data_IF_567362192243
#
_entry.id   IF_567362192243
#
_cell.length_a   1.000
_cell.length_b   1.000
_cell.length_c   1.000
_cell.angle_alpha   90.00
_cell.angle_beta   90.00
_cell.angle_gamma   90.00
#
_symmetry.space_group_name_H-M   'P 1'
#
loop_
_entity.id
_entity.type
_entity.pdbx_description
1 polymer ?
#
# COMPACT_ATOMS: atom_id res chain seq x y z
N UNK A 1 18.60 -0.17 -11.26
CA UNK A 1 18.91 -0.26 -12.78
C UNK A 1 17.81 -1.01 -13.15
N UNK A 2 17.26 -2.23 -13.19
CA UNK A 2 16.07 -2.47 -13.85
C UNK A 2 14.82 -1.21 -13.40
N UNK A 3 14.94 -1.29 -11.98
CA UNK A 3 13.73 -0.44 -11.59
C UNK A 3 13.78 0.74 -11.56
N UNK A 4 14.68 1.74 -12.08
CA UNK A 4 15.13 2.91 -12.89
C UNK A 4 14.64 2.79 -14.48
N UNK A 5 15.21 2.08 -14.98
CA UNK A 5 14.56 1.64 -16.20
C UNK A 5 13.00 1.64 -16.64
N UNK A 6 12.64 0.95 -15.68
CA UNK A 6 11.19 1.07 -15.24
C UNK A 6 10.51 2.17 -15.24
N UNK A 7 10.59 2.82 -14.26
CA UNK A 7 10.13 4.37 -13.80
C UNK A 7 10.66 5.69 -14.64
N UNK A 8 11.40 5.40 -15.50
CA UNK A 8 11.70 5.88 -17.05
C UNK A 8 10.72 5.46 -18.22
N UNK A 9 10.70 4.39 -17.83
CA UNK A 9 9.39 3.61 -19.26
C UNK A 9 7.97 4.08 -18.99
N UNK A 10 7.99 3.76 -17.91
CA UNK A 10 6.38 3.72 -17.55
C UNK A 10 5.20 5.41 -17.83
N UNK A 11 6.31 6.49 -17.56
CA UNK A 11 5.64 7.71 -17.60
C UNK A 11 4.92 7.99 -18.89
N UNK A 12 5.99 7.04 -20.21
CA UNK A 12 5.50 6.96 -21.77
C UNK A 12 4.28 6.48 -22.09
N UNK A 13 4.03 5.35 -21.06
CA UNK A 13 3.20 4.26 -21.27
C UNK A 13 1.84 5.36 -20.69
N UNK A 14 2.05 5.81 -19.79
CA UNK A 14 1.08 6.96 -18.85
C UNK A 14 0.01 7.45 -20.39
N UNK A 15 1.23 8.60 -21.09
CA UNK A 15 1.16 9.29 -21.65
C UNK A 15 0.40 8.65 -23.06
N UNK A 16 0.66 7.71 -23.40
CA UNK A 16 -0.07 7.11 -24.55
C UNK A 16 -1.53 6.71 -24.28
N UNK A 17 -1.68 5.91 -22.94
CA UNK A 17 -2.97 5.80 -22.17
C UNK A 17 -3.62 7.23 -22.30
N UNK A 18 -3.64 8.09 -21.69
CA UNK A 18 -4.26 9.25 -21.71
C UNK A 18 -4.40 9.70 -23.12
N UNK A 19 -3.51 9.91 -23.97
CA UNK A 19 -4.05 10.61 -25.18
C UNK A 19 -5.23 9.51 -26.29
N UNK A 20 -5.06 8.19 -25.04
CA UNK A 20 -5.96 7.19 -26.40
C UNK A 20 -7.12 7.65 -25.46
N UNK A 21 -7.46 7.50 -24.30
CA UNK A 21 -8.63 7.52 -23.67
C UNK A 21 -8.88 9.19 -22.55
N UNK A 22 -7.87 9.42 -22.18
CA UNK A 22 -8.44 10.53 -21.66
C UNK A 22 -9.46 12.18 -22.17
N UNK A 23 -9.08 12.25 -23.70
CA UNK A 23 -9.90 13.14 -24.50
C UNK A 23 -10.35 12.03 -25.19
N UNK A 24 -11.03 11.36 -25.14
CA UNK A 24 -11.77 10.47 -25.79
C UNK A 24 -13.32 10.85 -25.16
N UNK A 25 -14.15 11.05 -27.07
CA UNK A 25 -15.36 11.26 -26.51
C UNK A 25 -16.41 10.52 -25.83
N UNK A 26 -16.05 9.24 -26.85
CA UNK A 26 -16.42 7.77 -26.38
C UNK A 26 -17.04 7.56 -24.68
N UNK A 27 -15.41 7.38 -24.68
CA UNK A 27 -14.75 7.28 -23.15
C UNK A 27 -15.66 8.29 -22.13
N UNK A 28 -15.57 9.81 -22.34
CA UNK A 28 -15.63 10.76 -21.45
C UNK A 28 -17.73 10.44 -21.59
N UNK A 29 -18.35 10.38 -22.22
CA UNK A 29 -20.08 9.81 -22.64
C UNK A 29 -20.24 8.52 -21.10
N UNK A 30 -19.07 7.91 -21.48
CA UNK A 30 -19.69 6.65 -20.90
C UNK A 30 -18.93 6.86 -19.00
N UNK A 31 -18.21 8.09 -18.98
CA UNK A 31 -17.73 7.66 -17.48
C UNK A 31 -17.76 9.51 -16.42
N UNK A 32 -18.62 10.31 -17.51
CA UNK A 32 -18.57 11.76 -16.69
C UNK A 32 -19.99 11.58 -16.15
N UNK A 33 -20.44 11.97 -15.35
CA UNK A 33 -21.67 12.16 -14.37
C UNK A 33 -22.19 10.83 -14.19
N UNK A 34 -21.43 9.68 -14.15
CA UNK A 34 -21.60 8.72 -14.11
C UNK A 34 -21.22 8.05 -12.69
N UNK A 35 -22.21 7.02 -12.24
CA UNK A 35 -21.23 6.48 -10.75
C UNK A 35 -21.18 7.66 -9.91
N UNK A 36 -21.38 8.98 -9.59
CA UNK A 36 -21.76 9.98 -8.80
C UNK A 36 -21.77 9.19 -7.19
N UNK A 37 -20.45 9.62 -6.40
CA UNK A 37 -20.59 9.49 -4.92
C UNK A 37 -19.75 10.42 -4.52
N UNK A 38 -21.32 11.14 -3.43
CA UNK A 38 -21.03 12.54 -2.40
C UNK A 38 -20.38 11.99 -1.49
N UNK A 39 -20.06 13.03 -0.67
CA UNK A 39 -19.17 13.42 0.30
C UNK A 39 -19.97 12.53 1.57
N UNK A 40 -21.27 12.25 1.76
CA UNK A 40 -22.57 11.78 2.44
C UNK A 40 -22.28 10.28 2.49
N UNK A 41 -22.42 10.08 1.32
CA UNK A 41 -22.19 8.36 0.95
C UNK A 41 -20.62 7.77 1.47
N UNK A 42 -19.80 8.90 1.01
CA UNK A 42 -18.43 8.11 1.62
C UNK A 42 -18.32 8.41 3.06
N UNK A 43 -18.91 9.17 3.78
CA UNK A 43 -19.07 9.17 5.37
C UNK A 43 -20.06 7.91 5.63
N UNK A 44 -21.03 7.59 5.29
CA UNK A 44 -22.09 6.65 5.70
C UNK A 44 -21.47 5.12 5.36
N UNK A 45 -20.56 4.95 4.43
CA UNK A 45 -20.52 3.67 3.78
C UNK A 45 -18.71 3.53 4.45
N UNK A 46 -18.29 4.46 5.46
CA UNK A 46 -16.88 4.29 5.63
C UNK A 46 -16.06 4.22 4.53
N UNK A 47 -16.40 4.70 2.84
CA UNK A 47 -15.19 4.49 1.97
C UNK A 47 -13.95 5.27 1.93
N UNK A 48 -12.97 4.69 1.13
CA UNK A 48 -11.31 4.63 1.33
C UNK A 48 -10.74 5.09 -0.37
N UNK A 49 -9.47 5.72 -0.28
CA UNK A 49 -9.05 5.36 -1.65
C UNK A 49 -9.70 6.51 -2.59
N UNK A 50 -9.30 6.20 -3.83
CA UNK A 50 -10.09 6.81 -4.88
C UNK A 50 -11.32 7.20 -4.99
N UNK A 51 -12.38 6.44 -4.56
CA UNK A 51 -13.44 6.73 -3.79
C UNK A 51 -14.02 8.08 -3.20
N UNK A 52 -12.80 8.15 -1.84
CA UNK A 52 -12.95 9.58 -1.54
C UNK A 52 -12.46 10.46 -1.98
N UNK A 53 -11.14 9.63 -2.90
CA UNK A 53 -9.99 11.90 -3.65
C UNK A 53 -11.03 11.89 -4.83
N UNK A 54 -11.87 10.84 -5.54
CA UNK A 54 -12.23 11.40 -6.34
C UNK A 54 -13.81 12.56 -6.10
N UNK A 55 -13.99 12.23 -5.04
CA UNK A 55 -15.31 12.82 -4.72
C UNK A 55 -14.90 14.04 -3.41
N UNK A 56 -13.60 14.62 -3.73
CA UNK A 56 -13.45 16.20 -3.07
C UNK A 56 -12.55 16.07 -1.90
N UNK A 57 -12.08 14.65 -1.02
CA UNK A 57 -12.05 14.39 -0.23
C UNK A 57 -10.23 14.33 -0.20
N UNK A 58 -9.45 14.79 0.39
CA UNK A 58 -7.70 14.27 0.60
C UNK A 58 -7.09 13.60 1.49
N UNK A 59 -7.97 12.30 1.67
CA UNK A 59 -7.80 11.35 2.13
C UNK A 59 -6.79 10.75 1.96
N UNK A 60 -5.65 10.03 2.74
CA UNK A 60 -4.38 9.35 1.85
C UNK A 60 -3.88 9.07 3.56
N UNK A 61 -3.75 7.59 3.74
CA UNK A 61 -2.91 7.51 5.13
C UNK A 61 -1.39 7.96 5.26
N UNK A 62 -0.99 8.05 3.31
CA UNK A 62 0.57 8.23 3.97
C UNK A 62 0.90 9.10 4.12
N UNK A 63 0.25 10.11 4.27
CA UNK A 63 -0.36 11.97 4.79
C UNK A 63 -1.24 11.74 6.36
N UNK A 64 -1.93 11.55 6.69
CA UNK A 64 -2.44 11.68 7.23
C UNK A 64 -2.23 10.62 8.58
N UNK A 65 -1.69 9.35 8.31
CA UNK A 65 -1.14 8.85 9.43
C UNK A 65 0.20 8.38 8.86
N UNK A 66 1.33 9.38 8.69
CA UNK A 66 2.54 8.31 8.32
C UNK A 66 3.18 7.24 8.99
N UNK A 67 3.22 6.42 7.54
CA UNK A 67 3.92 4.83 8.25
C UNK A 67 5.36 4.51 7.27
N UNK A 68 6.44 3.92 8.16
CA UNK A 68 7.36 3.80 7.76
C UNK A 68 8.14 4.99 7.55
N UNK A 69 8.79 5.47 5.70
CA UNK A 69 9.38 6.05 5.10
C UNK A 69 8.83 7.54 4.77
N UNK A 70 6.78 7.08 4.72
CA UNK A 70 6.15 8.13 3.56
C UNK A 70 6.46 9.58 4.01
N UNK A 71 6.77 9.94 5.64
CA UNK A 71 6.75 11.30 5.66
C UNK A 71 7.92 11.98 5.16
N UNK A 72 9.06 11.36 4.57
CA UNK A 72 10.50 11.44 3.73
C UNK A 72 10.06 11.84 2.41
N UNK A 73 9.08 10.84 1.88
CA UNK A 73 8.80 11.67 0.40
C UNK A 73 8.04 12.99 -0.07
N UNK A 74 8.71 13.17 -1.15
CA UNK A 74 7.56 14.31 -1.65
C UNK A 74 6.33 13.29 -2.86
N UNK A 75 5.24 13.88 -2.63
CA UNK A 75 4.13 13.57 -3.41
C UNK A 75 3.45 14.17 -3.05
N UNK A 76 2.21 14.21 -4.32
CA UNK A 76 1.16 15.35 -4.30
C UNK A 76 -0.08 14.21 -3.94
N UNK A 77 -1.31 14.38 -2.97
CA UNK A 77 -2.48 13.53 -3.13
C UNK A 77 -3.63 14.13 -4.72
N UNK A 78 -4.06 13.37 -5.75
CA UNK A 78 -4.88 14.17 -6.73
C UNK A 78 -6.49 14.24 -5.84
N UNK A 79 -6.90 14.83 -6.22
CA UNK A 79 -8.20 15.73 -5.83
C UNK A 79 -8.82 15.62 -6.81
N UNK A 80 -10.42 15.16 -6.97
CA UNK A 80 -11.00 15.37 -8.13
C UNK A 80 -12.69 16.47 -7.28
N UNK A 81 -13.68 16.49 -8.07
CA UNK A 81 -14.34 17.06 -7.64
C UNK A 81 -15.85 16.51 -7.55
N UNK A 82 -15.99 15.97 -8.67
CA UNK A 82 -17.80 15.81 -9.23
C UNK A 82 -17.64 13.99 -8.64
N UNK A 83 -16.67 12.95 -8.14
CA UNK A 83 -17.09 12.18 -7.30
C UNK A 83 -17.55 10.88 -8.78
N UNK A 84 -17.28 11.10 -9.75
CA UNK A 84 -18.18 10.52 -10.98
C UNK A 84 -16.62 9.70 -11.58
N UNK A 85 -17.22 8.41 -12.07
CA UNK A 85 -15.98 7.55 -12.64
C UNK A 85 -14.91 8.12 -13.56
N UNK A 86 -15.44 9.05 -13.99
CA UNK A 86 -14.40 10.15 -15.07
C UNK A 86 -12.70 10.41 -13.88
N UNK A 87 -13.65 11.01 -12.87
CA UNK A 87 -12.54 11.85 -11.96
C UNK A 87 -12.07 10.87 -11.36
N UNK A 88 -12.61 10.03 -10.57
CA UNK A 88 -11.71 8.58 -10.73
C UNK A 88 -10.83 8.44 -11.50
N UNK A 89 -11.18 7.61 -12.57
CA UNK A 89 -10.06 7.64 -13.77
C UNK A 89 -9.04 8.24 -13.90
N UNK A 90 -9.04 9.93 -13.74
CA UNK A 90 -8.19 10.91 -13.21
C UNK A 90 -7.33 10.82 -11.70
N UNK A 91 -7.53 11.12 -11.07
CA UNK A 91 -6.86 10.49 -10.01
C UNK A 91 -6.04 9.37 -9.96
N UNK A 92 -6.61 8.15 -10.75
CA UNK A 92 -5.61 7.03 -10.91
C UNK A 92 -4.73 7.44 -11.79
N UNK A 93 -4.76 8.05 -13.23
CA UNK A 93 -3.81 8.50 -13.94
C UNK A 93 -2.21 9.26 -13.08
N UNK A 94 -3.25 10.54 -12.36
CA UNK A 94 -2.71 10.91 -11.57
C UNK A 94 -1.45 10.25 -10.28
N UNK A 95 -2.33 9.37 -9.40
CA UNK A 95 -1.79 8.67 -8.92
C UNK A 95 -0.37 7.45 -9.45
N UNK A 96 -0.60 7.16 -10.35
CA UNK A 96 0.49 6.30 -11.03
C UNK A 96 2.13 7.20 -11.33
N UNK A 97 1.58 8.44 -11.65
CA UNK A 97 2.81 9.13 -12.17
C UNK A 97 2.90 9.57 -10.78
N UNK A 98 2.52 10.02 -9.56
CA UNK A 98 3.29 9.98 -8.26
C UNK A 98 3.93 9.22 -7.76
N UNK A 99 3.12 8.10 -8.15
CA UNK A 99 4.15 7.04 -7.57
C UNK A 99 5.39 6.43 -8.32
N UNK A 100 5.58 7.01 -9.60
CA UNK A 100 7.11 6.82 -10.18
C UNK A 100 8.04 7.94 -9.50
N UNK A 101 7.08 9.31 -8.93
CA UNK A 101 8.29 10.26 -8.49
C UNK A 101 8.83 9.18 -6.70
N UNK A 102 7.28 8.31 -6.13
CA UNK A 102 7.89 8.09 -4.64
C UNK A 102 9.31 6.75 -4.71
N UNK A 103 8.86 5.93 -6.40
CA UNK A 103 10.12 4.76 -6.46
C UNK A 103 11.21 5.51 -6.96
N UNK A 104 11.32 6.63 -7.82
CA UNK A 104 12.48 7.16 -7.79
C UNK A 104 13.30 8.00 -6.78
N UNK A 105 12.36 8.21 -5.45
CA UNK A 105 13.15 9.29 -4.55
C UNK A 105 13.74 7.78 -3.59
N UNK A 106 12.81 6.51 -3.69
CA UNK A 106 12.87 5.35 -2.64
C UNK A 106 14.35 4.56 -3.06
N UNK A 107 14.33 4.85 -4.19
CA UNK A 107 15.75 4.14 -5.18
C UNK A 107 17.11 5.41 -5.09
N UNK A 108 17.04 6.56 -4.51
CA UNK A 108 17.80 7.07 -4.20
C UNK A 108 18.62 7.23 -3.13
N UNK A 109 17.53 6.94 -2.07
CA UNK A 109 17.97 7.00 -0.60
C UNK A 109 18.48 5.68 -0.19
N UNK A 110 18.27 4.62 -1.16
CA UNK A 110 18.34 3.13 -1.39
C UNK A 110 20.08 3.12 -1.53
N UNK A 111 20.43 3.89 -2.11
CA UNK A 111 21.90 3.95 -2.83
C UNK A 111 22.54 4.80 -1.55
N UNK A 112 22.33 5.96 -0.90
CA UNK A 112 22.84 6.57 -0.13
C UNK A 112 23.63 5.53 0.49
N UNK A 113 25.16 5.41 1.56
CA UNK A 113 25.90 4.40 1.88
C UNK A 113 25.12 4.52 3.22
N UNK A 114 24.81 4.98 3.87
CA UNK A 114 24.04 5.64 5.19
C UNK A 114 22.77 4.01 5.24
N UNK A 115 21.79 3.78 4.32
CA UNK A 115 20.71 2.87 4.27
C UNK A 115 21.32 1.17 3.40
N UNK A 116 22.63 1.54 3.25
CA UNK A 116 23.42 0.17 3.18
C UNK A 116 23.56 -0.96 4.62
N UNK A 117 22.79 -1.36 4.94
CA UNK A 117 23.09 -2.76 5.89
C UNK A 117 22.53 -3.86 5.52
N UNK A 118 22.15 -4.75 6.41
CA UNK A 118 21.73 -6.38 6.31
C UNK A 118 20.56 -5.86 5.73
N UNK A 119 20.30 -6.60 4.81
CA UNK A 119 18.81 -7.04 4.22
C UNK A 119 17.65 -7.56 5.09
N UNK A 120 18.16 -8.87 5.52
CA UNK A 120 17.38 -10.28 6.44
C UNK A 120 17.57 -9.51 7.56
N UNK A 121 16.29 -9.24 8.49
CA UNK A 121 16.42 -9.02 10.29
C UNK A 121 16.21 -10.57 10.67
N UNK A 122 17.41 -10.64 11.51
CA UNK A 122 17.62 -11.45 12.82
C UNK A 122 16.40 -11.32 13.88
N UNK A 123 16.20 -12.47 14.20
CA UNK A 123 15.66 -12.62 15.81
C UNK A 123 14.83 -13.66 16.04
N UNK A 124 14.31 -14.05 16.81
CA UNK A 124 13.50 -14.89 17.84
C UNK A 124 12.07 -15.51 16.68
N UNK A 125 11.45 -14.22 15.80
CA UNK A 125 10.92 -14.57 15.06
C UNK A 125 11.06 -14.45 13.47
N UNK A 126 12.12 -14.56 13.60
CA UNK A 126 12.88 -14.63 12.30
C UNK A 126 13.54 -16.08 12.12
N UNK A 127 13.27 -17.07 10.61
CA UNK A 127 13.85 -18.18 10.49
C UNK A 127 15.64 -18.05 10.56
N UNK A 128 16.04 -19.03 10.62
CA UNK A 128 17.54 -19.11 11.17
C UNK A 128 18.01 -19.72 9.57
N UNK A 129 19.55 -19.19 8.82
CA UNK A 129 19.89 -19.10 8.24
C UNK A 129 20.32 -20.63 7.78
N UNK A 130 20.02 -21.02 6.64
CA UNK A 130 20.12 -22.82 5.82
C UNK A 130 21.77 -23.06 6.48
N UNK A 131 22.59 -22.44 6.61
CA UNK A 131 23.94 -22.40 7.15
C UNK A 131 23.82 -22.91 8.18
N UNK A 132 23.67 -22.33 9.42
CA UNK A 132 23.44 -22.72 10.73
C UNK A 132 22.46 -24.04 10.93
N UNK A 133 21.08 -23.94 10.62
CA UNK A 133 20.16 -25.45 10.16
C UNK A 133 21.24 -26.86 10.39
N UNK A 134 22.19 -26.51 10.00
CA UNK A 134 23.65 -27.93 8.77
C UNK A 134 24.20 -28.07 10.43
N UNK A 135 24.57 -26.98 10.98
CA UNK A 135 26.16 -27.05 12.21
C UNK A 135 25.14 -26.93 13.36
N UNK A 136 23.86 -26.47 13.19
CA UNK A 136 23.48 -25.94 14.82
C UNK A 136 22.41 -26.89 15.25
N UNK A 137 22.05 -27.40 16.01
CA UNK A 137 21.39 -28.08 17.14
C UNK A 137 20.21 -26.86 16.99
N UNK A 138 20.71 -26.18 17.94
CA UNK A 138 19.60 -24.77 18.77
C UNK A 138 18.50 -24.39 17.51
N UNK A 139 19.50 -23.53 16.03
CA UNK A 139 19.38 -23.15 14.75
C UNK A 139 18.12 -24.20 14.56
N UNK A 140 18.62 -25.84 14.25
CA UNK A 140 17.62 -26.43 13.62
C UNK A 140 16.13 -26.79 14.52
N UNK A 141 16.63 -26.83 16.26
CA UNK A 141 14.77 -26.84 16.81
C UNK A 141 14.30 -25.28 16.41
N UNK A 142 14.82 -24.32 16.57
CA UNK A 142 14.33 -22.89 16.68
C UNK A 142 13.47 -22.84 14.89
N UNK A 143 13.80 -23.55 13.79
CA UNK A 143 13.19 -23.38 12.79
C UNK A 143 12.01 -24.62 12.86
N UNK A 144 12.25 -25.59 13.29
CA UNK A 144 11.49 -26.66 13.20
C UNK A 144 9.73 -25.90 14.26
N UNK A 145 10.73 -25.31 15.25
CA UNK A 145 9.28 -24.80 15.90
C UNK A 145 8.68 -23.57 15.61
N UNK A 146 9.33 -22.91 14.91
CA UNK A 146 9.11 -21.65 14.10
C UNK A 146 7.67 -22.12 13.27
N UNK A 147 7.81 -23.05 12.38
CA UNK A 147 6.87 -23.51 11.50
C UNK A 147 6.27 -24.66 12.00
N UNK A 148 5.89 -25.05 12.80
CA UNK A 148 5.04 -26.21 13.53
C UNK A 148 3.92 -25.63 14.73
N UNK A 149 4.56 -24.80 15.77
CA UNK A 149 4.21 -24.11 16.46
C UNK A 149 4.22 -22.96 16.21
N UNK A 150 5.02 -21.91 15.78
CA UNK A 150 4.83 -20.70 15.74
C UNK A 150 5.86 -19.43 16.51
N UNK A 151 5.09 -18.29 17.01
CA UNK A 151 5.50 -17.81 17.92
C UNK A 151 4.20 -17.25 18.46
N UNK A 152 4.19 -17.00 20.31
CA UNK A 152 2.96 -16.60 21.21
C UNK A 152 3.23 -15.20 20.89
N UNK A 153 2.26 -14.62 20.83
CA UNK A 153 1.87 -13.34 21.00
C UNK A 153 0.80 -12.54 22.13
N UNK A 154 1.69 -11.59 22.99
CA UNK A 154 1.20 -10.92 23.63
C UNK A 154 -0.60 -10.69 24.15
N UNK A 155 -1.47 -11.04 24.95
CA UNK A 155 -2.55 -10.71 25.40
C UNK A 155 -2.74 -9.13 24.27
N UNK A 156 -3.86 -9.25 23.51
CA UNK A 156 -4.03 -7.69 23.46
C UNK A 156 -4.73 -7.24 21.97
N UNK A 157 -5.22 -6.27 21.73
CA UNK A 157 -5.63 -6.02 20.53
C UNK A 157 -5.03 -5.04 19.47
N UNK A 158 -4.87 -4.79 18.44
CA UNK A 158 -4.43 -3.73 17.50
C UNK A 158 -5.09 -3.63 15.93
N UNK A 159 -5.11 -2.40 15.35
CA UNK A 159 -5.59 -2.52 14.23
C UNK A 159 -4.46 -1.38 13.77
N UNK A 160 -4.10 -1.92 12.58
CA UNK A 160 -3.11 -1.43 11.68
C UNK A 160 -3.63 -1.59 10.02
N UNK A 161 -3.64 -0.21 9.41
CA UNK A 161 -3.91 0.40 8.12
C UNK A 161 -2.59 0.17 7.65
N UNK A 162 -2.93 0.11 6.09
CA UNK A 162 -1.58 0.72 4.91
C UNK A 162 -2.59 1.47 3.94
N UNK A 163 -1.92 2.58 2.89
CA UNK A 163 -2.72 2.50 1.95
C UNK A 163 -2.49 2.25 0.56
N UNK A 164 -3.59 0.77 0.54
CA UNK A 164 -3.44 0.03 -0.85
C UNK A 164 -3.75 1.11 -2.14
N UNK A 165 -3.34 0.39 -3.43
CA UNK A 165 -3.74 0.92 -4.58
C UNK A 165 -5.26 1.09 -4.46
N UNK A 166 -6.17 0.74 -4.13
CA UNK A 166 -7.81 0.43 -3.58
C UNK A 166 -8.37 1.25 -2.61
N UNK A 167 -7.74 1.75 -1.74
CA UNK A 167 -7.54 2.54 -0.76
C UNK A 167 -7.15 1.92 0.51
N UNK A 168 -7.85 1.95 1.80
CA UNK A 168 -7.10 1.81 3.33
C UNK A 168 -7.35 0.32 3.40
N UNK A 169 -5.84 -0.58 3.48
CA UNK A 169 -5.89 -1.71 3.52
C UNK A 169 -5.48 -2.17 5.07
N UNK A 170 -6.82 -2.35 6.15
CA UNK A 170 -6.96 -2.86 7.55
C UNK A 170 -6.96 -3.98 8.06
N UNK A 171 -5.79 -4.39 8.83
CA UNK A 171 -6.10 -5.28 9.91
C UNK A 171 -6.32 -5.37 10.94
N UNK A 172 -7.41 -5.59 11.85
CA UNK A 172 -7.67 -5.50 13.12
C UNK A 172 -7.52 -7.20 13.58
N UNK A 173 -6.66 -7.59 14.93
CA UNK A 173 -6.59 -8.52 15.28
C UNK A 173 -6.56 -8.41 16.75
N UNK A 174 -7.11 -9.48 17.44
CA UNK A 174 -6.99 -10.06 18.48
C UNK A 174 -6.23 -10.88 18.90
N UNK A 175 -5.37 -10.89 20.23
CA UNK A 175 -4.45 -11.94 20.53
C UNK A 175 -4.85 -12.78 21.97
N UNK A 176 -4.95 -13.60 22.24
CA UNK A 176 -5.24 -14.06 23.65
C UNK A 176 -3.67 -15.04 24.33
N UNK A 177 -2.42 -14.27 24.49
CA UNK A 177 -1.94 -14.89 24.91
C UNK A 177 -1.02 -16.48 23.93
N UNK A 178 -2.26 -16.81 22.96
CA UNK A 178 -1.58 -17.65 22.20
C UNK A 178 -0.86 -17.83 20.68
N UNK A 179 -0.74 -18.60 20.22
CA UNK A 179 0.14 -18.79 18.70
C UNK A 179 -0.85 -18.95 17.53
N UNK A 180 -1.99 -18.15 18.15
CA UNK A 180 -3.25 -18.01 17.45
C UNK A 180 -4.06 -16.84 17.68
N UNK A 181 -4.63 -16.05 16.26
CA UNK A 181 -4.79 -14.66 16.80
C UNK A 181 -6.50 -15.14 17.50
N UNK A 182 -7.46 -15.00 18.48
CA UNK A 182 -8.30 -15.07 19.09
C UNK A 182 -9.60 -15.01 17.82
N UNK A 183 -9.12 -13.18 17.32
CA UNK A 183 -10.25 -12.58 16.41
C UNK A 183 -9.40 -11.71 15.27
N UNK A 184 -9.77 -12.38 13.75
CA UNK A 184 -8.64 -11.56 12.84
C UNK A 184 -10.45 -10.92 12.10
N UNK A 185 -10.05 -9.38 11.90
CA UNK A 185 -10.83 -8.35 10.69
C UNK A 185 -10.10 -7.81 9.86
N UNK A 186 -9.94 -8.20 8.65
CA UNK A 186 -9.77 -7.29 7.27
C UNK A 186 -10.69 -6.81 6.60
N UNK A 187 -10.12 -5.46 6.55
CA UNK A 187 -10.75 -4.41 5.85
C UNK A 187 -10.45 -4.55 4.60
N UNK A 188 -11.01 -4.95 3.56
CA UNK A 188 -9.90 -5.01 1.99
C UNK A 188 -10.69 -4.02 1.24
N UNK A 189 -10.17 -3.06 0.67
CA UNK A 189 -10.88 -1.60 0.39
C UNK A 189 -11.32 -1.70 -1.28
N UNK A 190 -11.18 -3.19 -1.67
CA UNK A 190 -11.67 -3.78 -3.16
C UNK A 190 -13.00 -4.59 -3.25
N UNK A 191 -13.57 -3.90 -2.06
CA UNK A 191 -14.77 -4.93 -1.43
C UNK A 191 -15.75 -4.09 -1.53
#
# INVERSE_FOLDING_TARGET
DDIDEGADHFPKVLDDIDDLLTENRIFKQRNVDIGVVTEEDIQDWAMSGVLVRGSGLAWDLRRAQPYECYDEFEFQIPVGTKGDCYDRYLCRMMEMRESVKIIKQACEKLRQPENQGEVLARGKITPPSRGDMKTSMEALIHHFKLYTEGFHVPEGEIYCAVEAPKGEFGVYLVADGTNRPYRAKLRAPGF
#
